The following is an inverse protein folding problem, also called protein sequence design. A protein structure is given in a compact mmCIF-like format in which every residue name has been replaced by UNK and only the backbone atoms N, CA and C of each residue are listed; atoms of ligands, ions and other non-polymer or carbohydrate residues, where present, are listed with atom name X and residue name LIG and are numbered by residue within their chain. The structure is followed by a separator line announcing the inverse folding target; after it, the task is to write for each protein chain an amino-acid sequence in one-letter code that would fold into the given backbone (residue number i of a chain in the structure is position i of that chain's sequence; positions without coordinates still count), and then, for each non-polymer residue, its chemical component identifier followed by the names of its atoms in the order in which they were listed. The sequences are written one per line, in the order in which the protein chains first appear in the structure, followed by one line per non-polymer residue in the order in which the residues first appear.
data_IF_171024136941
#
_entry.id   IF_171024136941
#
_cell.length_a   1.000
_cell.length_b   1.000
_cell.length_c   1.000
_cell.angle_alpha   90.00
_cell.angle_beta   90.00
_cell.angle_gamma   90.00
#
_symmetry.space_group_name_H-M   'P 1'
#
loop_
_entity.id
_entity.type
_entity.pdbx_description
1 polymer ?
#
# COMPACT_ATOMS: atom_id res chain seq x y z
N UNK A 1 -9.78 -2.31 34.51
CA UNK A 1 -9.43 -2.88 33.42
C UNK A 1 -9.64 -2.50 33.28
N UNK A 2 -9.38 -2.57 33.19
CA UNK A 2 -9.71 -2.76 32.14
C UNK A 2 -9.79 -2.61 31.39
N UNK A 3 -9.88 -2.25 31.96
CA UNK A 3 -10.01 -2.23 31.02
C UNK A 3 -10.50 -2.36 30.41
N UNK A 4 -10.37 -1.85 31.07
CA UNK A 4 -10.98 -2.57 30.32
C UNK A 4 -10.73 -2.69 29.62
N UNK A 5 -10.61 -1.83 30.10
CA UNK A 5 -10.91 -2.76 29.45
C UNK A 5 -11.21 -3.00 28.45
N UNK A 6 -11.08 -2.76 29.15
CA UNK A 6 -11.62 -3.30 28.12
C UNK A 6 -11.22 -3.08 27.61
N UNK A 7 -11.59 -3.02 28.02
CA UNK A 7 -11.34 -3.31 27.16
C UNK A 7 -11.00 -4.01 26.45
N UNK A 8 -10.99 -3.83 26.69
CA UNK A 8 -10.65 -3.43 26.22
C UNK A 8 -10.16 -4.32 25.35
N UNK A 9 -10.58 -4.59 25.69
CA UNK A 9 -10.30 -5.45 25.54
C UNK A 9 -10.27 -5.74 24.43
N UNK A 10 -10.60 -5.75 25.17
CA UNK A 10 -10.46 -6.52 24.27
C UNK A 10 -10.55 -6.61 23.35
N UNK A 11 -10.61 -6.35 24.20
CA UNK A 11 -10.45 -7.09 22.82
C UNK A 11 -10.13 -7.55 22.23
N UNK A 12 -10.19 -7.61 22.43
CA UNK A 12 -9.96 -8.08 21.65
C UNK A 12 -10.06 -8.75 21.34
N UNK A 13 -9.60 -8.49 21.50
CA UNK A 13 -9.71 -9.32 20.52
C UNK A 13 -9.58 -9.30 20.01
N UNK A 14 -9.53 -8.74 20.19
CA UNK A 14 -9.06 -9.07 19.51
C UNK A 14 -8.40 -8.68 19.02
N UNK A 15 -9.34 -8.92 20.40
CA UNK A 15 -9.17 -8.09 19.53
C UNK A 15 -8.10 -8.20 18.78
N UNK A 16 -8.09 -8.95 18.06
CA UNK A 16 -7.31 -8.63 17.52
C UNK A 16 -6.82 -7.76 16.62
N UNK A 17 -5.43 -7.43 16.23
CA UNK A 17 -4.60 -6.45 15.71
C UNK A 17 -4.39 -6.72 14.39
N UNK A 18 -4.73 -5.43 13.38
CA UNK A 18 -4.39 -5.33 11.98
C UNK A 18 -2.98 -4.34 11.86
N UNK A 19 -1.93 -5.17 11.26
CA UNK A 19 -0.99 -4.49 11.29
C UNK A 19 -1.09 -3.16 9.92
N UNK A 20 -2.12 -3.24 9.15
CA UNK A 20 -2.33 -1.87 8.46
C UNK A 20 -3.36 -1.17 8.95
N UNK A 21 -3.09 -0.02 7.47
CA UNK A 21 -4.15 0.57 7.99
C UNK A 21 -5.39 0.02 6.93
N UNK A 22 -6.56 -0.16 7.50
CA UNK A 22 -7.84 -0.73 7.05
C UNK A 22 -8.70 -0.13 6.30
N UNK A 23 -8.37 1.09 6.31
CA UNK A 23 -9.08 2.62 5.78
C UNK A 23 -8.87 2.62 4.62
N UNK A 24 -7.46 3.14 4.42
CA UNK A 24 -6.63 3.23 3.60
C UNK A 24 -6.76 1.98 2.95
N UNK A 25 -6.53 1.03 2.96
CA UNK A 25 -7.26 -0.25 2.00
C UNK A 25 -8.66 -0.29 1.44
N UNK A 26 -9.43 -0.05 2.18
CA UNK A 26 -10.41 0.06 1.22
C UNK A 26 -10.69 1.24 0.12
N UNK A 27 -9.72 2.21 1.00
CA UNK A 27 -10.20 3.75 -0.37
C UNK A 27 -8.97 2.52 -1.35
N UNK A 28 -8.01 2.15 -1.60
CA UNK A 28 -7.71 1.36 -2.33
C UNK A 28 -8.33 0.34 -3.40
N UNK A 29 -9.53 -0.71 -2.44
CA UNK A 29 -10.56 -1.31 -3.15
C UNK A 29 -11.14 -0.30 -3.97
N UNK A 30 -11.58 0.70 -3.39
CA UNK A 30 -12.50 1.64 -4.13
C UNK A 30 -12.20 1.80 -5.67
N UNK A 31 -10.88 2.26 -5.61
CA UNK A 31 -10.34 2.88 -6.72
C UNK A 31 -10.06 1.85 -7.87
N UNK A 32 -9.58 0.56 -7.82
CA UNK A 32 -9.50 -0.74 -8.27
C UNK A 32 -10.80 -1.28 -8.69
N UNK A 33 -11.87 -0.91 -8.08
CA UNK A 33 -13.25 -1.68 -8.42
C UNK A 33 -13.11 -2.74 -9.20
N UNK A 34 -12.78 -1.72 -10.79
CA UNK A 34 -13.55 -1.71 -12.30
C UNK A 34 -11.78 -2.36 -12.58
N UNK A 35 -10.54 -2.62 -12.18
CA UNK A 35 -9.57 -3.51 -12.91
C UNK A 35 -10.04 -4.82 -12.79
N UNK A 36 -9.86 -5.47 -14.02
CA UNK A 36 -9.57 -6.87 -13.84
C UNK A 36 -8.03 -7.43 -13.36
N UNK A 37 -8.37 -8.46 -12.96
CA UNK A 37 -7.02 -9.76 -12.32
C UNK A 37 -6.22 -9.11 -11.17
N UNK A 38 -7.16 -8.33 -10.35
CA UNK A 38 -6.79 -8.11 -8.98
C UNK A 38 -6.93 -8.87 -8.18
N UNK A 39 -6.03 -9.26 -7.29
CA UNK A 39 -5.87 -10.14 -5.97
C UNK A 39 -5.93 -9.11 -4.85
N UNK A 40 -5.63 -10.07 -3.75
CA UNK A 40 -5.21 -8.95 -2.66
C UNK A 40 -3.91 -10.07 -2.22
N UNK A 41 -3.37 -9.69 -1.49
CA UNK A 41 -2.31 -10.83 -0.68
C UNK A 41 -1.48 -10.01 0.42
N UNK A 42 -1.15 -10.76 1.70
CA UNK A 42 -0.61 -10.06 2.72
C UNK A 42 0.85 -10.04 2.25
N UNK A 43 1.72 -9.07 2.49
CA UNK A 43 3.00 -8.92 1.76
C UNK A 43 3.80 -7.56 2.79
N UNK A 44 5.00 -7.82 3.22
CA UNK A 44 5.82 -6.66 3.57
C UNK A 44 4.73 -6.04 5.06
N UNK A 45 4.40 -7.20 5.54
CA UNK A 45 3.16 -6.52 6.67
C UNK A 45 2.18 -5.99 6.53
N UNK A 46 1.67 -5.87 5.89
CA UNK A 46 1.11 -4.58 5.29
C UNK A 46 -0.39 -5.71 4.05
N UNK A 47 -1.28 -5.38 3.27
CA UNK A 47 -1.77 -5.79 2.48
C UNK A 47 -1.57 -5.06 1.08
N UNK A 48 -1.25 -5.88 0.38
CA UNK A 48 -0.81 -5.53 -1.33
C UNK A 48 -2.12 -6.14 -2.06
N UNK A 49 -1.98 -5.30 -3.39
CA UNK A 49 -3.30 -5.40 -4.38
C UNK A 49 -2.26 -5.74 -5.54
N UNK A 50 -2.39 -7.30 -5.89
CA UNK A 50 -2.05 -7.05 -6.87
C UNK A 50 -2.33 -7.32 -8.38
N UNK A 51 -2.04 -7.22 -9.59
CA UNK A 51 -2.67 -6.81 -10.63
C UNK A 51 -1.73 -8.04 -11.87
N UNK A 52 -3.07 -9.12 -12.29
CA UNK A 52 -1.97 -10.09 -12.85
C UNK A 52 -1.06 -10.88 -12.27
N UNK A 53 -1.04 -10.72 -11.15
CA UNK A 53 -0.29 -11.41 -10.36
C UNK A 53 1.06 -10.40 -10.03
N UNK A 54 1.51 -8.93 -10.52
CA UNK A 54 2.48 -8.63 -10.39
C UNK A 54 1.88 -7.41 -9.13
N UNK A 55 2.63 -7.04 -8.12
CA UNK A 55 2.45 -5.98 -7.08
C UNK A 55 2.19 -4.73 -7.71
N UNK A 56 1.19 -3.98 -7.46
CA UNK A 56 1.02 -2.82 -7.40
C UNK A 56 1.24 -1.67 -6.63
N UNK A 57 -0.05 -1.88 -5.46
CA UNK A 57 0.29 -0.96 -4.09
C UNK A 57 0.09 -1.68 -3.19
N UNK A 58 0.08 -0.83 -2.08
CA UNK A 58 0.07 -2.01 -0.73
C UNK A 58 -0.54 -0.78 0.66
N UNK A 59 -1.27 -1.36 1.27
CA UNK A 59 -1.51 -0.53 2.38
C UNK A 59 -0.17 -0.61 3.55
N UNK A 60 0.78 -0.32 3.93
CA UNK A 60 1.82 -0.73 4.28
C UNK A 60 1.53 -1.09 5.77
N UNK A 61 2.61 -2.06 6.37
CA UNK A 61 2.20 -2.55 7.54
C UNK A 61 2.86 -1.08 8.47
N UNK A 62 3.88 -0.56 7.86
CA UNK A 62 4.66 0.71 8.78
C UNK A 62 3.67 1.73 8.46
N UNK A 63 2.65 2.02 7.84
CA UNK A 63 1.53 2.92 7.50
C UNK A 63 2.07 3.81 6.43
N UNK A 64 1.13 4.38 5.42
CA UNK A 64 1.10 4.71 4.55
C UNK A 64 0.84 3.70 3.42
N UNK A 65 1.16 4.45 1.90
CA UNK A 65 1.29 3.68 1.00
C UNK A 65 2.85 2.89 0.11
N UNK A 66 2.89 2.19 -0.34
CA UNK A 66 3.83 0.88 -0.38
C UNK A 66 3.37 1.01 -2.15
N UNK A 67 4.29 1.15 -3.17
CA UNK A 67 3.81 1.37 -4.27
C UNK A 67 5.00 0.85 -5.25
N UNK A 68 4.59 0.06 -6.19
CA UNK A 68 6.08 -0.20 -7.37
C UNK A 68 5.89 0.53 -8.51
N UNK A 69 6.87 1.11 -8.86
CA UNK A 69 6.82 2.20 -10.43
C UNK A 69 8.30 1.63 -11.23
N UNK A 70 7.92 2.19 -12.42
CA UNK A 70 9.16 1.71 -13.35
C UNK A 70 10.63 2.44 -12.72
N UNK A 71 11.22 1.61 -12.33
CA UNK A 71 12.89 1.97 -11.90
C UNK A 71 13.28 3.15 -12.16
N UNK A 72 12.81 3.60 -13.37
CA UNK A 72 13.42 4.56 -14.30
C UNK A 72 13.18 6.22 -13.86
N UNK A 73 11.55 5.99 -13.42
CA UNK A 73 11.08 7.05 -13.08
C UNK A 73 10.88 7.02 -11.56
N UNK A 74 11.67 6.44 -10.62
CA UNK A 74 11.96 6.26 -9.22
C UNK A 74 12.71 7.60 -8.49
N UNK A 75 13.48 7.90 -9.50
CA UNK A 75 14.34 9.35 -8.45
C UNK A 75 13.40 10.19 -8.74
N UNK A 76 12.76 10.65 -10.19
CA UNK A 76 11.74 11.70 -10.50
C UNK A 76 10.67 11.79 -9.43
N UNK A 77 10.08 10.53 -9.00
CA UNK A 77 8.81 10.71 -8.11
C UNK A 77 9.30 10.82 -6.59
N UNK A 78 10.67 10.27 -6.58
CA UNK A 78 10.98 10.75 -5.05
C UNK A 78 11.08 12.07 -4.87
N UNK A 79 10.83 13.09 -5.72
CA UNK A 79 11.01 14.61 -5.87
C UNK A 79 9.63 15.47 -5.19
N UNK A 80 8.41 14.67 -5.48
CA UNK A 80 7.32 14.48 -4.83
C UNK A 80 6.94 14.72 -3.42
N UNK A 81 6.04 15.46 -3.54
CA UNK A 81 6.13 15.59 -1.23
C UNK A 81 5.20 14.24 -0.82
N UNK A 82 5.76 13.99 0.22
CA UNK A 82 5.13 12.47 1.12
C UNK A 82 5.73 11.49 0.39
N UNK A 83 6.70 11.49 -1.07
CA UNK A 83 7.24 10.69 -1.15
C UNK A 83 8.48 10.19 -0.28
N UNK A 84 8.76 8.97 -0.01
CA UNK A 84 10.20 8.55 0.06
C UNK A 84 10.37 7.75 -0.24
N UNK A 85 12.49 6.86 -0.37
CA UNK A 85 12.66 5.62 -0.66
C UNK A 85 12.05 4.45 0.26
N UNK A 86 11.80 3.39 -0.65
CA UNK A 86 11.45 1.78 0.27
C UNK A 86 12.92 1.46 0.55
N UNK A 87 12.99 1.02 1.61
CA UNK A 87 14.46 0.36 2.26
C UNK A 87 13.71 -1.00 3.25
N UNK A 88 14.96 -1.76 2.34
CA UNK A 88 15.10 -2.72 2.89
C UNK A 88 16.37 -3.49 3.01
N UNK A 89 16.45 -4.14 3.94
CA UNK A 89 18.04 -4.64 4.56
C UNK A 89 19.29 -3.06 4.12
N UNK A 90 18.96 -1.89 4.58
CA UNK A 90 19.44 -1.05 4.48
C UNK A 90 20.03 -0.26 2.95
N UNK A 91 18.84 -0.74 2.33
CA UNK A 91 19.28 -0.72 0.64
C UNK A 91 18.05 -0.01 0.00
N UNK A 92 18.19 0.85 -0.84
CA UNK A 92 17.18 1.63 -1.46
C UNK A 92 16.81 0.72 -2.41
N UNK A 93 15.09 0.42 -2.50
CA UNK A 93 14.87 -0.23 -3.50
C UNK A 93 14.27 0.39 -4.76
N UNK A 94 15.01 0.55 -5.83
CA UNK A 94 14.77 1.39 -6.93
C UNK A 94 13.45 0.32 -7.92
N UNK A 95 12.62 1.24 -8.35
CA UNK A 95 11.49 0.86 -8.31
C UNK A 95 9.95 0.60 -7.71
N UNK A 96 10.53 0.97 -6.67
CA UNK A 96 9.71 0.95 -5.23
C UNK A 96 9.79 1.82 -4.47
N UNK A 97 8.36 2.75 -4.05
CA UNK A 97 8.01 4.03 -3.09
C UNK A 97 7.40 4.05 -1.97
N UNK A 98 7.55 4.67 -1.01
CA UNK A 98 6.82 4.74 0.06
C UNK A 98 6.48 5.83 -0.02
N UNK A 99 4.73 6.31 0.59
CA UNK A 99 4.16 7.17 0.42
C UNK A 99 3.55 7.96 1.69
N UNK A 100 3.81 8.77 2.92
CA UNK A 100 3.38 9.08 4.22
C UNK A 100 2.42 9.21 3.79
N UNK A 101 1.50 8.12 5.05
CA UNK A 101 0.11 8.34 5.33
C UNK A 101 -0.39 9.90 5.24
N UNK A 102 0.37 11.37 5.43
CA UNK A 102 -0.41 12.18 5.03
C UNK A 102 -0.27 12.95 3.84
N UNK A 103 -0.18 12.07 3.10
CA UNK A 103 -0.53 12.16 1.55
C UNK A 103 -1.35 11.09 1.15
N UNK A 104 -1.38 10.38 1.76
CA UNK A 104 -2.87 9.77 1.11
C UNK A 104 -4.07 9.49 2.00
N UNK A 105 -4.52 10.86 2.87
CA UNK A 105 -5.84 11.00 3.45
C UNK A 105 -6.29 10.78 2.73
N UNK A 106 -6.68 11.28 1.23
CA UNK A 106 -8.05 11.79 0.66
C UNK A 106 -7.90 10.98 -0.71
N UNK A 107 -9.11 10.80 -1.00
CA UNK A 107 -9.16 10.20 -2.82
C UNK A 107 -8.44 10.84 -3.28
N UNK A 108 -8.35 11.49 -3.68
CA UNK A 108 -7.55 12.97 -4.32
C UNK A 108 -6.18 12.97 -4.48
N UNK A 109 -5.65 12.54 -3.56
CA UNK A 109 -4.13 12.07 -3.02
C UNK A 109 -3.44 11.08 -2.96
N UNK A 110 -4.73 10.16 -3.19
CA UNK A 110 -4.57 8.68 -2.85
C UNK A 110 -4.06 8.22 -4.43
N UNK A 111 -5.59 8.93 -5.33
CA UNK A 111 -5.66 8.25 -6.95
C UNK A 111 -4.21 8.29 -7.67
N UNK A 112 -3.80 9.24 -8.06
CA UNK A 112 -2.81 9.56 -8.83
C UNK A 112 -1.44 8.25 -8.40
N UNK A 113 -1.22 7.65 -7.22
CA UNK A 113 -0.61 7.38 -7.16
C UNK A 113 -0.96 5.44 -7.00
N UNK A 114 -2.17 5.44 -6.94
CA UNK A 114 -2.79 3.92 -6.88
C UNK A 114 -2.68 3.89 -8.56
N UNK A 115 -3.07 5.06 -9.20
CA UNK A 115 -2.94 5.01 -11.22
C UNK A 115 -1.34 4.68 -11.26
N UNK A 116 -0.17 5.03 -10.76
CA UNK A 116 0.84 4.80 -11.11
C UNK A 116 1.43 3.13 -11.08
N UNK A 117 1.04 2.64 -9.64
CA UNK A 117 1.35 1.25 -9.15
C UNK A 117 0.55 0.49 -10.40
N UNK A 118 -0.46 0.65 -10.54
CA UNK A 118 -1.55 -0.18 -11.41
C UNK A 118 -1.20 -0.30 -12.83
N UNK A 119 -0.66 1.00 -13.71
CA UNK A 119 -0.43 1.23 -14.64
C UNK A 119 0.88 0.24 -14.98
N UNK A 120 2.16 0.28 -14.06
CA UNK A 120 2.99 -0.09 -14.20
C UNK A 120 2.72 -1.57 -14.15
N UNK A 121 2.11 -2.66 -12.62
CA UNK A 121 1.91 -3.49 -12.59
C UNK A 121 1.28 -4.27 -14.14
N UNK A 122 0.28 -3.49 -14.60
CA UNK A 122 -0.07 -3.73 -15.77
C UNK A 122 0.87 -4.23 -17.22
N UNK A 123 1.40 -3.37 -16.98
CA UNK A 123 2.55 -3.47 -18.21
C UNK A 123 3.57 -4.49 -18.08
N UNK A 124 3.76 -4.92 -17.05
CA UNK A 124 4.55 -6.11 -16.77
C UNK A 124 3.68 -7.50 -17.43
N UNK A 125 4.39 -8.63 -18.00
CA UNK A 125 3.86 -9.63 -18.14
C UNK A 125 3.03 -10.46 -17.17
N UNK A 126 1.88 -11.15 -17.15
CA UNK A 126 1.10 -11.70 -16.13
C UNK A 126 1.76 -13.00 -15.20
N UNK A 127 1.66 -12.87 -14.23
CA UNK A 127 2.66 -14.08 -13.63
C UNK A 127 1.29 -15.29 -13.50
N UNK A 128 1.54 -16.37 -13.78
CA UNK A 128 0.73 -17.56 -14.01
C UNK A 128 0.67 -18.27 -12.39
#
# INVERSE_FOLDING_TARGET
MIIGLAGQRELGDHVRLVAYDEELANRIRELIAGEPGVTEQRMFGGLAFLVGGNMSVAASGQGGLLLRVDPDETDALLEKPHAQPFVMREREMKGWLRVDAEGVQTKRELEPWVKRGVAYARSLPAKS
#
